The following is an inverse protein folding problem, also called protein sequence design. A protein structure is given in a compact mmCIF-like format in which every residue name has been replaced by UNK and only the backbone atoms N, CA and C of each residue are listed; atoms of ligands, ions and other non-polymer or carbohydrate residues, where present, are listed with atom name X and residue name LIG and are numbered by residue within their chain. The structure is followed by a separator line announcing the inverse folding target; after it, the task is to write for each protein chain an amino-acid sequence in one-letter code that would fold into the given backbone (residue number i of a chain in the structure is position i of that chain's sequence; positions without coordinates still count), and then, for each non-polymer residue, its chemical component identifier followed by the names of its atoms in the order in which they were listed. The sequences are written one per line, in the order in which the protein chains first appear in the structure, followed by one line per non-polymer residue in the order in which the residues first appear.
data_IF_966334495321
#
_entry.id   IF_966334495321
#
_cell.length_a   1.000
_cell.length_b   1.000
_cell.length_c   1.000
_cell.angle_alpha   90.00
_cell.angle_beta   90.00
_cell.angle_gamma   90.00
#
_symmetry.space_group_name_H-M   'P 1'
#
loop_
_entity.id
_entity.type
_entity.pdbx_description
1 polymer ?
#
# COMPACT_ATOMS: atom_id res chain seq x y z
N UNK A 1 -10.72 -5.32 -11.94
CA UNK A 1 -10.07 -3.97 -12.33
C UNK A 1 -8.96 -4.31 -12.02
N UNK A 2 -8.18 -4.63 -13.45
CA UNK A 2 -6.67 -4.81 -13.05
C UNK A 2 -5.72 -3.33 -13.18
N UNK A 3 -5.21 -3.73 -11.82
CA UNK A 3 -4.62 -2.78 -11.44
C UNK A 3 -3.46 -2.46 -11.85
N UNK A 4 -3.75 -0.74 -12.60
CA UNK A 4 -2.13 -0.05 -13.34
C UNK A 4 -1.04 -0.38 -11.98
N UNK A 5 -0.06 -1.22 -12.37
CA UNK A 5 1.17 -1.27 -11.96
C UNK A 5 1.51 -0.40 -12.31
N UNK A 6 2.02 0.07 -13.14
CA UNK A 6 2.49 1.12 -14.16
C UNK A 6 2.32 2.66 -13.44
N UNK A 7 1.42 2.86 -12.95
CA UNK A 7 1.03 4.11 -12.01
C UNK A 7 1.57 4.32 -10.76
N UNK A 8 1.85 3.16 -10.45
CA UNK A 8 2.46 3.16 -8.50
C UNK A 8 3.87 2.85 -8.85
N UNK A 9 4.63 2.90 -10.17
CA UNK A 9 6.09 2.81 -10.42
C UNK A 9 6.69 3.97 -10.79
N UNK A 10 5.77 4.85 -11.07
CA UNK A 10 6.20 6.46 -10.89
C UNK A 10 6.81 7.18 -9.31
N UNK A 11 6.12 6.38 -8.43
CA UNK A 11 6.61 6.56 -7.02
C UNK A 11 8.70 5.76 -6.70
N UNK A 12 9.00 6.91 -6.07
CA UNK A 12 11.13 6.77 -6.53
C UNK A 12 11.34 5.38 -6.31
N UNK A 13 10.54 4.27 -6.11
CA UNK A 13 11.62 2.78 -5.91
C UNK A 13 10.90 2.11 -6.91
N UNK A 14 10.49 2.32 -8.25
CA UNK A 14 9.70 1.40 -8.88
C UNK A 14 9.05 0.60 -8.88
N UNK A 15 8.38 -0.64 -9.74
CA UNK A 15 7.19 -1.65 -9.26
C UNK A 15 7.80 -2.82 -8.07
N UNK A 16 9.01 -3.01 -8.34
CA UNK A 16 9.62 -4.02 -7.17
C UNK A 16 9.31 -3.45 -5.65
N UNK A 17 9.86 -1.97 -5.43
CA UNK A 17 9.47 -1.53 -3.87
C UNK A 17 8.00 -1.43 -3.93
N UNK A 18 7.36 -0.96 -4.67
CA UNK A 18 5.53 -1.33 -4.19
C UNK A 18 5.44 -2.97 -4.11
N UNK A 19 5.50 -3.62 -5.18
CA UNK A 19 5.52 -5.10 -4.66
C UNK A 19 5.81 -5.31 -3.02
N UNK A 20 7.04 -4.64 -2.60
CA UNK A 20 7.77 -5.33 -1.74
C UNK A 20 6.75 -4.27 -0.21
N UNK A 21 6.46 -3.47 -0.54
CA UNK A 21 5.59 -2.44 0.45
C UNK A 21 4.86 -3.47 0.47
N UNK A 22 3.69 -3.91 -0.10
CA UNK A 22 2.46 -4.19 -0.29
C UNK A 22 1.95 -6.00 0.50
N UNK A 23 4.13 -6.34 0.07
CA UNK A 23 4.10 -7.35 0.98
C UNK A 23 4.17 -7.26 2.23
N UNK A 24 4.93 -6.45 2.72
CA UNK A 24 4.54 -6.21 3.69
C UNK A 24 3.83 -5.95 4.66
N UNK A 25 2.59 -4.80 4.09
CA UNK A 25 1.54 -4.75 4.62
C UNK A 25 0.56 -5.30 4.58
N UNK A 26 0.23 -6.48 3.80
CA UNK A 26 -0.78 -7.60 3.95
C UNK A 26 -0.29 -8.66 5.03
N UNK A 27 1.39 -8.68 5.27
CA UNK A 27 1.61 -9.56 6.63
C UNK A 27 1.33 -8.90 7.86
N UNK A 28 1.35 -7.33 7.62
CA UNK A 28 0.39 -6.98 9.38
C UNK A 28 -0.82 -7.00 9.24
N UNK A 29 -1.74 -6.93 8.33
CA UNK A 29 -3.09 -6.79 8.62
C UNK A 29 -3.56 -8.37 8.46
N UNK A 30 -2.63 -8.69 7.82
CA UNK A 30 -3.19 -10.78 8.65
C UNK A 30 -2.80 -10.85 9.96
N UNK A 31 -2.00 -10.30 10.82
CA UNK A 31 -1.56 -9.91 11.81
C UNK A 31 -2.42 -9.67 12.84
N UNK A 32 -3.74 -8.61 12.44
CA UNK A 32 -4.43 -8.02 13.03
C UNK A 32 -4.39 -6.29 13.19
N UNK A 33 -3.20 -5.79 12.25
CA UNK A 33 -3.04 -4.17 12.57
C UNK A 33 -4.43 -3.70 11.94
N UNK A 34 -3.81 -2.14 12.44
CA UNK A 34 -5.38 -1.17 12.13
C UNK A 34 -5.30 -1.27 10.58
N UNK A 35 -6.08 -0.98 9.82
CA UNK A 35 -6.50 -0.59 8.80
C UNK A 35 -6.15 1.27 8.85
N UNK A 36 -5.40 1.65 7.61
CA UNK A 36 -4.77 3.30 7.80
C UNK A 36 -6.43 3.37 6.44
N UNK A 37 -7.27 3.32 6.48
CA UNK A 37 -8.38 3.56 5.64
C UNK A 37 -9.93 2.94 6.05
N UNK A 38 -10.46 4.11 6.05
CA UNK A 38 -12.12 3.85 6.47
C UNK A 38 -12.33 2.79 5.39
N UNK A 39 -12.82 1.41 5.37
CA UNK A 39 -12.93 0.54 4.64
C UNK A 39 -13.98 -1.10 4.99
N UNK A 40 -14.94 -0.72 4.06
CA UNK A 40 -15.51 -2.43 4.79
C UNK A 40 -14.85 -3.67 4.06
N UNK A 41 -14.15 -3.27 3.10
CA UNK A 41 -13.15 -4.57 2.69
C UNK A 41 -12.49 -5.61 3.65
N UNK A 42 -12.69 -6.64 3.53
CA UNK A 42 -12.14 -7.83 4.78
C UNK A 42 -10.88 -8.61 3.79
N UNK A 43 -10.77 -8.36 2.70
CA UNK A 43 -9.39 -9.14 1.83
C UNK A 43 -8.17 -8.22 2.60
N UNK A 44 -7.08 -8.56 2.92
CA UNK A 44 -5.93 -7.85 3.13
C UNK A 44 -5.59 -7.21 2.26
N UNK A 45 -5.07 -8.07 0.99
CA UNK A 45 -4.38 -7.85 -0.17
C UNK A 45 -5.17 -6.43 -0.64
N UNK A 46 -6.35 -6.11 -1.06
CA UNK A 46 -7.46 -5.21 -1.20
C UNK A 46 -7.45 -4.28 -0.72
N UNK A 47 -7.58 -4.02 0.71
CA UNK A 47 -7.56 -3.14 1.97
C UNK A 47 -5.64 -2.67 1.85
N UNK A 48 -4.56 -3.19 1.35
CA UNK A 48 -3.41 -2.76 1.08
C UNK A 48 -3.62 -2.12 0.33
N UNK A 49 -3.89 -2.52 -1.01
CA UNK A 49 -4.01 -1.62 -2.45
C UNK A 49 -4.87 -0.12 -2.03
N UNK A 50 -6.26 -0.32 -1.61
CA UNK A 50 -6.62 0.49 -1.25
C UNK A 50 -6.43 1.72 -0.43
N UNK A 51 -5.34 1.24 0.52
CA UNK A 51 -4.24 2.01 1.17
C UNK A 51 -2.88 3.03 0.55
N UNK A 52 -2.68 2.02 -0.50
CA UNK A 52 -1.37 3.02 -1.59
C UNK A 52 -2.04 3.63 -2.32
N UNK A 53 -3.50 3.07 -2.78
CA UNK A 53 -4.40 4.27 -3.94
C UNK A 53 -4.58 5.07 -2.76
N UNK A 54 -5.02 5.33 -1.97
CA UNK A 54 -5.06 7.13 -0.83
C UNK A 54 -3.95 7.30 -0.50
N UNK A 55 -2.85 7.05 -0.81
CA UNK A 55 -1.70 7.93 -0.38
C UNK A 55 -1.36 7.54 1.03
N UNK A 56 -2.28 6.47 1.76
CA UNK A 56 -1.83 6.19 3.29
C UNK A 56 -0.51 5.28 3.67
N UNK A 57 -0.56 4.20 2.66
CA UNK A 57 0.74 3.68 2.80
C UNK A 57 1.81 4.13 1.69
N UNK A 58 2.41 4.44 3.05
CA UNK A 58 3.66 4.88 2.11
C UNK A 58 4.81 4.62 2.32
N UNK A 59 5.60 4.99 1.73
CA UNK A 59 7.92 4.38 1.91
C UNK A 59 8.24 5.10 3.35
N UNK A 60 8.97 3.82 4.01
CA UNK A 60 9.42 4.48 5.37
C UNK A 60 10.65 5.51 4.88
N UNK A 61 11.31 5.57 3.42
CA UNK A 61 11.85 6.83 3.33
C UNK A 61 11.00 7.88 2.56
N UNK A 62 10.11 8.31 3.12
CA UNK A 62 9.62 9.12 2.33
C UNK A 62 9.56 10.28 3.13
N UNK A 63 10.20 11.08 3.29
CA UNK A 63 10.30 12.54 3.90
C UNK A 63 9.11 13.25 3.92
N UNK A 64 8.20 13.19 5.11
CA UNK A 64 6.86 13.96 5.11
C UNK A 64 7.80 15.71 5.08
N UNK A 65 7.38 15.63 3.74
CA UNK A 65 7.41 17.19 3.55
C UNK A 65 6.27 17.83 4.67
N UNK A 66 6.85 18.78 5.31
CA UNK A 66 6.08 19.70 6.18
C UNK A 66 5.97 20.85 5.78
#
# INVERSE_FOLDING_TARGET
MLLDVDKLSQNEGGTFYVTTLLIKRVRELVNGSPKLVKTDLSDPIQIAFEELNRGKLLPEDAEEEV
#
